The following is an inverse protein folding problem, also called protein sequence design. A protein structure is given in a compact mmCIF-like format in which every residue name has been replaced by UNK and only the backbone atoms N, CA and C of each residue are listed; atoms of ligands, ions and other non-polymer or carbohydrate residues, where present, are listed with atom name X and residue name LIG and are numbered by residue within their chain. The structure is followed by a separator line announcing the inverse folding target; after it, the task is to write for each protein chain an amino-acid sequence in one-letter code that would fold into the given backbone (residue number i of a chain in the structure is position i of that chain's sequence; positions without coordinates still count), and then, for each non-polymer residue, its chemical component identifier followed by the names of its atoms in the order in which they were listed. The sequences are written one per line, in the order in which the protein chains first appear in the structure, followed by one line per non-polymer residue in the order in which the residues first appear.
data_IF_160291359668
#
_entry.id   IF_160291359668
#
_cell.length_a   1.000
_cell.length_b   1.000
_cell.length_c   1.000
_cell.angle_alpha   90.00
_cell.angle_beta   90.00
_cell.angle_gamma   90.00
#
_symmetry.space_group_name_H-M   'P 1'
#
loop_
_entity.id
_entity.type
_entity.pdbx_description
1 polymer ?
#
# COMPACT_ATOMS: atom_id res chain seq x y z
N UNK A 1 -30.15 2.16 -4.24
CA UNK A 1 -28.74 2.67 -4.34
C UNK A 1 -27.28 2.65 -3.26
N UNK A 2 -26.28 3.06 -3.35
CA UNK A 2 -25.48 2.13 -2.79
C UNK A 2 -23.85 2.72 -3.33
N UNK A 3 -23.62 1.28 -3.96
CA UNK A 3 -21.90 1.18 -4.55
C UNK A 3 -21.61 2.15 -5.36
N UNK A 4 -20.19 2.59 -5.61
CA UNK A 4 -19.87 2.45 -7.07
C UNK A 4 -19.15 2.13 -7.33
N UNK A 5 -18.73 2.35 -8.79
CA UNK A 5 -17.63 1.70 -9.62
C UNK A 5 -16.91 2.80 -9.68
N UNK A 6 -15.28 1.75 -9.75
CA UNK A 6 -14.16 2.54 -10.39
C UNK A 6 -13.64 1.85 -11.09
N UNK A 7 -13.21 2.00 -12.43
CA UNK A 7 -12.18 1.61 -13.21
C UNK A 7 -11.16 1.63 -13.02
N UNK A 8 -10.12 0.94 -12.51
CA UNK A 8 -8.48 1.35 -12.60
C UNK A 8 -7.77 0.70 -13.78
N UNK A 9 -6.73 1.25 -14.37
CA UNK A 9 -5.88 0.71 -15.64
C UNK A 9 -5.22 0.09 -14.76
N UNK A 10 -4.18 -0.87 -15.93
CA UNK A 10 -3.03 -1.52 -15.70
C UNK A 10 -1.82 -1.02 -15.01
N UNK A 11 -1.32 -1.24 -14.12
CA UNK A 11 -0.62 -0.84 -13.82
C UNK A 11 0.47 -1.74 -12.28
N UNK A 12 1.70 -1.47 -13.10
CA UNK A 12 2.62 -2.19 -12.25
C UNK A 12 2.72 -2.34 -10.58
N UNK A 13 2.84 -2.65 -9.70
CA UNK A 13 2.34 -2.58 -8.20
C UNK A 13 3.72 -3.04 -7.19
N UNK A 14 3.91 -2.19 -6.14
CA UNK A 14 4.66 -2.46 -5.48
C UNK A 14 4.34 -2.68 -4.06
N UNK A 15 4.36 -3.64 -3.49
CA UNK A 15 4.08 -3.91 -2.63
C UNK A 15 4.46 -4.17 -0.89
N UNK A 16 3.59 -3.95 -0.18
CA UNK A 16 4.36 -3.36 0.83
C UNK A 16 3.60 -4.31 2.38
N UNK A 17 4.44 -5.27 2.83
CA UNK A 17 4.03 -6.05 3.82
C UNK A 17 4.67 -5.09 4.82
N UNK A 18 2.86 -5.24 5.67
CA UNK A 18 2.93 -4.66 7.13
C UNK A 18 2.75 -5.65 7.90
N UNK A 19 3.03 -5.97 8.77
CA UNK A 19 3.26 -7.01 10.04
C UNK A 19 3.09 -6.55 11.37
N UNK A 20 2.04 -6.90 12.18
CA UNK A 20 1.45 -6.83 13.67
C UNK A 20 0.24 -5.96 13.66
N UNK A 21 -0.54 -5.61 14.92
CA UNK A 21 -1.64 -5.28 15.34
C UNK A 21 -2.20 -3.89 14.71
N UNK A 22 -3.28 -4.08 14.50
CA UNK A 22 -4.06 -2.70 13.34
C UNK A 22 -4.39 -1.85 14.37
N UNK A 23 -4.12 -0.19 14.30
CA UNK A 23 -3.79 0.59 13.13
C UNK A 23 -2.69 0.53 13.04
N UNK A 24 -1.65 0.05 14.37
CA UNK A 24 0.07 1.37 14.35
C UNK A 24 0.98 0.87 13.09
N UNK A 25 0.35 -0.97 12.75
CA UNK A 25 1.81 -1.53 12.06
C UNK A 25 1.39 -0.72 10.59
N UNK A 26 0.40 -0.61 9.97
CA UNK A 26 0.17 -0.69 8.92
C UNK A 26 0.24 1.26 8.59
N UNK A 27 0.40 1.79 9.53
CA UNK A 27 0.40 3.49 9.20
C UNK A 27 2.04 3.49 9.87
N UNK A 28 2.56 2.92 10.55
CA UNK A 28 4.18 2.92 10.34
C UNK A 28 4.94 2.54 9.08
N UNK A 29 4.14 1.52 8.39
CA UNK A 29 4.68 1.30 7.05
C UNK A 29 4.08 2.17 6.07
N UNK A 30 2.98 2.85 6.37
CA UNK A 30 2.62 4.02 4.74
C UNK A 30 3.40 5.57 5.26
N UNK A 31 3.78 5.75 6.81
CA UNK A 31 4.65 7.12 6.90
C UNK A 31 5.86 6.51 6.15
N UNK A 32 6.34 4.95 6.14
CA UNK A 32 8.36 4.96 5.83
C UNK A 32 7.82 4.65 4.18
N UNK A 33 6.93 4.13 3.73
CA UNK A 33 6.10 4.60 2.24
C UNK A 33 6.82 5.83 2.02
N UNK A 34 5.88 7.36 2.16
CA UNK A 34 6.05 7.93 1.65
C UNK A 34 6.85 9.19 2.62
N UNK A 35 7.94 8.71 3.28
CA UNK A 35 9.01 9.75 3.80
C UNK A 35 9.98 9.13 3.14
N UNK A 36 10.84 7.97 3.17
CA UNK A 36 11.87 7.24 3.14
C UNK A 36 11.76 7.17 1.49
N UNK A 37 10.87 5.89 1.24
CA UNK A 37 11.04 4.68 0.10
C UNK A 37 10.85 5.66 -1.05
N UNK A 38 9.69 6.33 -1.05
CA UNK A 38 9.13 6.93 -1.98
C UNK A 38 10.33 8.33 -2.75
N UNK A 39 10.55 9.23 -1.72
CA UNK A 39 11.41 10.30 -2.01
C UNK A 39 12.73 10.06 -2.38
N UNK A 40 13.24 8.98 -2.02
CA UNK A 40 14.77 8.30 -2.08
C UNK A 40 14.67 7.25 -3.34
N UNK A 41 13.15 6.65 -3.45
CA UNK A 41 12.86 5.55 -5.24
C UNK A 41 14.01 6.34 -6.29
N UNK A 42 14.89 5.56 -7.02
CA UNK A 42 15.65 5.94 -8.29
C UNK A 42 14.84 5.08 -9.48
N UNK A 43 14.67 3.86 -8.78
CA UNK A 43 13.95 3.17 -9.64
C UNK A 43 12.38 3.20 -10.49
N UNK A 44 11.27 3.66 -9.84
CA UNK A 44 9.91 3.73 -10.14
C UNK A 44 9.57 5.40 -9.56
N UNK A 45 8.52 5.99 -10.25
CA UNK A 45 7.58 6.72 -9.90
C UNK A 45 6.21 6.52 -9.73
N UNK A 46 5.24 7.13 -9.11
CA UNK A 46 3.63 7.06 -8.90
C UNK A 46 3.01 6.80 -10.23
N UNK A 47 2.40 6.12 -10.18
CA UNK A 47 1.81 5.81 -11.88
C UNK A 47 0.17 6.26 -11.68
N UNK A 48 -0.43 6.30 -10.34
CA UNK A 48 -1.68 6.91 -10.49
C UNK A 48 -1.80 7.64 -8.85
N UNK A 49 -3.16 8.37 -8.71
CA UNK A 49 -3.55 8.96 -7.26
C UNK A 49 -3.91 8.08 -6.34
N UNK A 50 -3.72 6.51 -6.35
CA UNK A 50 -4.67 5.74 -6.04
C UNK A 50 -3.78 4.53 -5.07
N UNK A 51 -4.00 4.76 -4.15
CA UNK A 51 -3.28 3.56 -3.22
C UNK A 51 -5.14 2.36 -2.75
N UNK A 52 -3.86 0.78 -2.59
CA UNK A 52 -5.02 -0.54 -2.18
C UNK A 52 -4.37 -0.70 -0.50
N UNK A 53 -5.14 -0.24 0.07
CA UNK A 53 -4.62 -1.01 1.46
C UNK A 53 -5.86 -2.58 1.30
N UNK A 54 -4.72 -3.67 1.72
CA UNK A 54 -5.35 -4.80 1.59
C UNK A 54 -4.90 -5.80 3.14
N UNK A 55 -6.40 -5.89 3.40
CA UNK A 55 -6.53 -6.09 4.98
C UNK A 55 -6.63 -7.74 4.76
N UNK A 56 -6.08 -8.83 5.01
CA UNK A 56 -5.99 -10.15 4.99
C UNK A 56 -7.06 -10.42 6.30
N UNK A 57 -7.72 -11.71 5.96
CA UNK A 57 -8.67 -12.33 7.27
C UNK A 57 -7.37 -12.95 8.40
N UNK A 58 -8.36 -12.90 9.61
CA UNK A 58 -7.60 -13.32 10.69
C UNK A 58 -7.62 -11.82 11.85
N UNK A 59 -7.00 -12.30 13.35
CA UNK A 59 -7.29 -11.21 13.95
C UNK A 59 -6.81 -10.15 14.03
N UNK A 60 -7.19 -9.20 13.58
CA UNK A 60 -6.33 -7.67 13.34
C UNK A 60 -5.66 -7.41 14.57
N UNK A 61 -6.08 -7.55 15.48
CA UNK A 61 -4.97 -7.76 16.98
C UNK A 61 -3.56 -8.54 17.11
N UNK A 62 -3.56 -9.25 16.60
CA UNK A 62 -2.49 -10.07 16.62
C UNK A 62 -1.22 -9.51 16.63
N UNK A 63 -0.26 -9.66 16.85
CA UNK A 63 1.02 -9.77 16.73
C UNK A 63 1.54 -10.07 15.64
N UNK A 64 1.07 -10.69 14.97
CA UNK A 64 1.54 -11.50 13.37
C UNK A 64 0.59 -11.12 12.51
N UNK A 65 -0.21 -10.40 13.11
CA UNK A 65 -1.70 -9.74 11.77
C UNK A 65 -0.93 -9.44 10.76
N UNK A 66 -1.30 -9.47 9.61
CA UNK A 66 -0.66 -9.11 7.87
C UNK A 66 -1.49 -8.53 7.36
N UNK A 67 -1.03 -7.33 6.90
CA UNK A 67 -1.78 -6.38 5.71
C UNK A 67 -0.61 -5.87 4.48
N UNK A 68 -1.22 -5.60 3.55
CA UNK A 68 -0.38 -4.81 2.49
C UNK A 68 -0.93 -3.32 2.25
N UNK A 69 0.29 -2.51 1.25
CA UNK A 69 -0.33 -1.15 1.01
C UNK A 69 0.25 -1.48 -0.66
N UNK A 70 -0.51 -1.19 -1.31
CA UNK A 70 -0.17 -1.43 -2.58
C UNK A 70 0.29 0.12 -3.02
N UNK A 71 1.01 0.53 -3.77
CA UNK A 71 1.49 1.35 -4.70
C UNK A 71 1.42 1.02 -6.29
N UNK A 72 0.47 1.88 -7.24
CA UNK A 72 1.04 1.76 -8.52
C UNK A 72 2.45 2.71 -8.85
N UNK A 73 2.74 2.29 -9.56
CA UNK A 73 4.05 2.80 -10.25
C UNK A 73 4.33 2.42 -11.66
N UNK A 74 5.53 3.23 -12.06
CA UNK A 74 6.08 3.20 -13.38
C UNK A 74 7.33 3.54 -13.64
N UNK A 75 8.39 2.69 -14.33
CA UNK A 75 9.98 3.02 -13.88
C UNK A 75 10.20 4.20 -14.41
N UNK A 76 11.20 4.99 -13.68
CA UNK A 76 11.83 6.25 -13.94
C UNK A 76 12.45 6.17 -15.74
N UNK A 77 12.50 7.40 -16.36
CA UNK A 77 13.25 7.25 -17.32
C UNK A 77 14.37 7.93 -17.41
#
# INVERSE_FOLDING_TARGET
EGFEKHVLDAHDWVKFRSVGPMSEAIQKVNRQIFTDWLPNNTEYDLAEGVNIEVYTEGDMRAEDYQCEIWLPVKRKA
#
